data_IF_298592026474
#
_entry.id   IF_298592026474
#
_cell.length_a   1.000
_cell.length_b   1.000
_cell.length_c   1.000
_cell.angle_alpha   90.00
_cell.angle_beta   90.00
_cell.angle_gamma   90.00
#
_symmetry.space_group_name_H-M   'P 1'
#
loop_
_entity.id
_entity.type
_entity.pdbx_description
1 polymer ?
#
# COMPACT_ATOMS: atom_id res chain seq x y z
N UNK A 1 27.99 7.33 18.41
CA UNK A 1 26.72 7.14 17.13
C UNK A 1 27.13 8.09 15.98
N UNK A 2 27.04 7.44 15.42
CA UNK A 2 27.48 8.13 13.65
C UNK A 2 26.42 8.97 12.82
N UNK A 3 26.83 9.99 13.01
CA UNK A 3 25.77 11.07 11.54
C UNK A 3 25.23 10.59 10.62
N UNK A 4 25.98 9.08 10.08
CA UNK A 4 25.76 8.78 8.70
C UNK A 4 24.35 7.83 8.93
N UNK A 5 24.11 7.18 9.88
CA UNK A 5 23.56 6.43 10.32
C UNK A 5 21.83 7.17 10.24
N UNK A 6 22.06 8.28 10.69
CA UNK A 6 20.36 9.01 10.96
C UNK A 6 20.31 9.52 9.66
N UNK A 7 21.17 9.80 8.95
CA UNK A 7 21.33 10.77 7.57
C UNK A 7 20.58 9.59 6.53
N UNK A 8 20.69 8.29 6.74
CA UNK A 8 20.36 7.13 5.84
C UNK A 8 18.95 6.54 6.15
N UNK A 9 19.10 6.51 7.86
CA UNK A 9 17.42 6.27 7.90
C UNK A 9 16.43 7.33 7.48
N UNK A 10 16.88 8.65 7.36
CA UNK A 10 15.97 9.55 7.16
C UNK A 10 15.91 9.82 5.79
N UNK A 11 17.23 9.37 4.62
CA UNK A 11 16.71 9.36 3.34
C UNK A 11 16.11 8.28 2.86
N UNK A 12 15.90 7.06 3.46
CA UNK A 12 14.41 5.90 3.28
C UNK A 12 13.55 6.13 3.77
N UNK A 13 13.10 6.85 4.59
CA UNK A 13 11.89 7.35 4.97
C UNK A 13 11.36 8.15 4.05
N UNK A 14 12.06 9.12 3.73
CA UNK A 14 12.40 10.06 2.51
C UNK A 14 12.10 9.69 1.14
N UNK A 15 12.37 8.59 0.80
CA UNK A 15 12.63 7.79 -0.57
C UNK A 15 11.07 6.94 -0.48
N UNK A 16 10.70 6.79 0.55
CA UNK A 16 9.13 5.85 0.59
C UNK A 16 8.32 7.08 0.42
N UNK A 17 8.13 7.93 0.83
CA UNK A 17 7.43 9.55 0.68
C UNK A 17 7.88 9.97 -0.70
N UNK A 18 8.98 10.06 -1.18
CA UNK A 18 9.42 10.47 -2.18
C UNK A 18 8.55 9.51 -3.45
N UNK A 19 8.42 8.07 -3.38
CA UNK A 19 8.12 7.63 -4.65
C UNK A 19 6.62 7.69 -4.97
N UNK A 20 5.92 7.74 -3.67
CA UNK A 20 4.13 7.98 -3.21
C UNK A 20 3.70 9.13 -4.13
N UNK A 21 4.99 10.47 -3.35
CA UNK A 21 4.50 11.86 -4.27
C UNK A 21 5.31 11.92 -5.76
N UNK A 22 6.05 11.05 -5.99
CA UNK A 22 6.45 10.68 -7.68
C UNK A 22 5.07 10.30 -8.40
N UNK A 23 4.81 9.10 -7.62
CA UNK A 23 3.70 8.33 -8.51
C UNK A 23 2.40 9.30 -8.78
N UNK A 24 2.37 9.82 -7.52
CA UNK A 24 0.65 10.91 -7.74
C UNK A 24 1.09 12.11 -8.55
N UNK A 25 2.49 12.30 -9.15
CA UNK A 25 2.93 13.69 -9.92
C UNK A 25 2.75 13.00 -11.10
N UNK A 26 2.89 11.84 -11.40
CA UNK A 26 3.05 11.44 -12.67
C UNK A 26 1.57 10.34 -13.28
N UNK A 27 0.78 10.30 -11.95
CA UNK A 27 -0.85 9.80 -12.36
C UNK A 27 -1.44 11.25 -12.58
N UNK A 28 -1.01 12.37 -12.34
CA UNK A 28 -1.67 14.07 -12.03
C UNK A 28 -1.49 14.49 -13.83
N UNK A 29 -0.18 13.76 -14.19
CA UNK A 29 0.37 14.52 -15.73
C UNK A 29 -0.51 13.71 -16.73
N UNK A 30 -0.04 12.59 -16.60
CA UNK A 30 -0.63 11.68 -17.42
C UNK A 30 -1.96 11.95 -17.67
N UNK A 31 -3.01 12.08 -16.60
CA UNK A 31 -4.20 12.87 -16.60
C UNK A 31 -4.37 13.80 -17.54
N UNK A 32 -3.67 15.02 -16.62
CA UNK A 32 -3.41 16.37 -17.48
C UNK A 32 -3.18 16.35 -19.41
N UNK A 33 -2.56 15.42 -19.45
CA UNK A 33 -2.06 15.36 -20.97
C UNK A 33 -2.77 14.62 -21.55
N UNK A 34 -3.59 12.82 -21.03
CA UNK A 34 -4.60 12.62 -21.87
C UNK A 34 -5.88 13.70 -21.97
N UNK A 35 -6.28 14.23 -20.79
CA UNK A 35 -7.68 15.78 -21.56
C UNK A 35 -7.50 16.08 -21.74
N UNK A 36 -5.96 16.87 -21.97
CA UNK A 36 -5.75 18.06 -22.84
C UNK A 36 -5.84 17.51 -24.56
N UNK A 37 -5.46 16.09 -24.69
CA UNK A 37 -5.85 15.62 -26.17
C UNK A 37 -6.97 15.08 -26.20
N UNK A 38 -8.37 14.98 -25.48
CA UNK A 38 -9.14 14.84 -25.67
C UNK A 38 -9.79 15.72 -25.59
N UNK A 39 -10.00 16.96 -24.62
CA UNK A 39 -10.61 18.02 -24.94
C UNK A 39 -10.30 18.82 -26.60
N UNK A 40 -8.89 18.94 -27.36
CA UNK A 40 -8.91 18.96 -28.55
C UNK A 40 -9.03 18.61 -29.21
N UNK A 41 -9.22 16.96 -29.44
CA UNK A 41 -9.81 16.45 -30.32
C UNK A 41 -11.45 16.62 -29.75
N UNK A 42 -12.44 16.50 -28.95
CA UNK A 42 -13.38 16.93 -28.82
C UNK A 42 -13.61 18.79 -30.14
N UNK A 43 -12.81 19.65 -29.20
CA UNK A 43 -12.84 20.81 -29.76
C UNK A 43 -13.13 20.97 -31.33
N UNK A 44 -12.22 19.43 -32.19
CA UNK A 44 -12.16 19.14 -33.94
C UNK A 44 -13.26 18.68 -34.28
N UNK A 45 -13.66 17.77 -33.28
CA UNK A 45 -15.08 17.51 -33.95
C UNK A 45 -16.56 18.56 -34.39
N UNK A 46 -16.25 19.43 -32.97
CA UNK A 46 -17.69 20.14 -33.07
C UNK A 46 -17.24 21.21 -34.09
N UNK A 47 -16.12 21.57 -34.11
CA UNK A 47 -15.51 22.66 -35.09
C UNK A 47 -15.62 22.32 -36.39
N UNK A 48 -15.73 21.08 -36.85
CA UNK A 48 -16.09 20.21 -38.50
C UNK A 48 -17.60 20.61 -38.10
N UNK A 49 -18.28 19.87 -37.36
CA UNK A 49 -19.32 20.62 -37.41
C UNK A 49 -20.20 21.52 -38.07
N UNK A 50 -20.81 22.07 -38.58
CA UNK A 50 -21.76 24.02 -38.75
C UNK A 50 -22.19 24.11 -37.29
N UNK A 51 -22.12 23.72 -35.84
CA UNK A 51 -23.01 23.67 -34.81
C UNK A 51 -21.70 24.74 -33.87
N UNK A 52 -22.30 25.85 -34.13
CA UNK A 52 -20.92 27.00 -33.80
C UNK A 52 -21.80 27.16 -32.16
N UNK A 53 -22.53 26.59 -31.51
CA UNK A 53 -23.06 26.38 -30.14
C UNK A 53 -21.75 26.12 -29.14
N UNK A 54 -20.77 25.15 -29.40
CA UNK A 54 -20.05 25.15 -28.29
C UNK A 54 -18.65 26.10 -28.23
N UNK A 55 -18.18 26.64 -27.35
CA UNK A 55 -16.82 27.54 -27.14
C UNK A 55 -15.71 27.22 -27.24
N UNK A 56 -14.82 27.08 -27.26
CA UNK A 56 -13.51 26.90 -27.38
C UNK A 56 -13.31 26.06 -26.13
N UNK A 57 -13.63 26.81 -25.19
CA UNK A 57 -13.00 26.26 -23.18
C UNK A 57 -13.49 25.19 -23.02
N UNK A 58 -15.22 24.90 -23.52
CA UNK A 58 -16.02 24.16 -22.84
C UNK A 58 -15.58 22.56 -22.81
N UNK A 59 -14.77 22.14 -24.16
CA UNK A 59 -14.42 20.62 -23.89
C UNK A 59 -13.82 20.42 -22.66
N UNK A 60 -12.50 21.64 -22.50
CA UNK A 60 -11.73 21.96 -21.72
C UNK A 60 -12.63 21.58 -20.71
N UNK A 61 -13.57 22.35 -20.36
CA UNK A 61 -13.87 22.07 -19.08
C UNK A 61 -14.41 20.90 -18.92
N UNK A 62 -15.00 20.43 -19.45
CA UNK A 62 -15.77 18.87 -19.35
C UNK A 62 -14.15 17.64 -19.20
N UNK A 63 -13.61 18.26 -19.93
CA UNK A 63 -12.39 16.82 -19.65
C UNK A 63 -11.73 17.28 -18.44
N UNK A 64 -11.14 18.90 -18.03
CA UNK A 64 -10.64 18.56 -16.71
C UNK A 64 -11.54 18.45 -15.43
N UNK A 65 -12.70 18.71 -15.81
CA UNK A 65 -13.55 18.52 -14.51
C UNK A 65 -13.60 17.14 -14.25
N UNK A 66 -14.02 16.33 -15.00
CA UNK A 66 -13.13 14.68 -14.72
C UNK A 66 -12.14 14.66 -14.41
N UNK A 67 -10.79 15.07 -14.79
CA UNK A 67 -9.00 14.61 -14.59
C UNK A 67 -9.36 14.97 -12.76
N UNK A 68 -10.13 16.14 -12.83
CA UNK A 68 -9.91 16.66 -11.60
C UNK A 68 -10.36 15.75 -9.92
N UNK A 69 -11.57 15.72 -10.54
CA UNK A 69 -12.71 15.04 -9.84
C UNK A 69 -12.00 13.61 -9.28
N UNK A 70 -11.28 13.01 -10.65
CA UNK A 70 -10.58 11.49 -10.27
C UNK A 70 -9.25 11.53 -9.55
N UNK A 71 -8.53 12.65 -10.14
CA UNK A 71 -7.28 13.23 -9.22
C UNK A 71 -7.67 13.01 -7.47
N UNK A 72 -9.00 14.07 -7.49
CA UNK A 72 -9.33 14.03 -5.61
C UNK A 72 -9.67 12.42 -5.14
N UNK A 73 -10.60 11.54 -6.03
CA UNK A 73 -11.31 10.57 -5.52
C UNK A 73 -10.36 9.30 -5.41
N UNK A 74 -9.23 9.17 -6.26
CA UNK A 74 -8.07 7.86 -5.97
C UNK A 74 -7.41 7.74 -4.82
N UNK A 75 -7.46 8.99 -4.16
CA UNK A 75 -6.89 8.79 -2.49
C UNK A 75 -7.15 7.88 -1.80
N UNK A 76 -8.42 8.32 -1.59
CA UNK A 76 -9.68 7.31 -0.53
C UNK A 76 -9.95 6.41 -1.46
N UNK A 77 -9.73 6.10 -2.41
CA UNK A 77 -9.97 5.15 -3.14
C UNK A 77 -8.92 4.20 -2.81
N UNK A 78 -8.06 4.13 -2.89
CA UNK A 78 -6.37 3.32 -2.73
C UNK A 78 -6.66 3.31 -1.53
N UNK A 79 -6.80 4.18 0.17
CA UNK A 79 -6.85 4.03 1.19
C UNK A 79 -8.05 2.50 1.43
N UNK A 80 -9.41 2.69 0.96
CA UNK A 80 -10.18 2.13 0.91
C UNK A 80 -10.19 0.42 0.34
N UNK A 81 -9.31 0.20 -0.44
CA UNK A 81 -8.40 -0.74 -0.98
C UNK A 81 -7.65 -1.46 0.07
N UNK A 82 -6.75 -1.08 0.30
CA UNK A 82 -5.78 -0.94 1.28
C UNK A 82 -6.10 -2.13 2.45
N UNK A 83 -7.36 -1.36 3.15
CA UNK A 83 -8.01 -1.56 4.40
C UNK A 83 -8.99 -2.83 3.94
N UNK A 84 -9.64 -3.32 2.43
CA UNK A 84 -9.99 -4.14 1.99
C UNK A 84 -9.40 -5.34 1.62
N UNK A 85 -8.01 -5.30 1.11
CA UNK A 85 -6.66 -6.39 1.14
C UNK A 85 -6.50 -6.73 2.54
N UNK A 86 -6.61 -5.81 3.74
CA UNK A 86 -6.37 -6.16 4.99
C UNK A 86 -7.27 -7.47 5.30
N UNK A 87 -8.69 -7.35 5.30
CA UNK A 87 -9.40 -7.80 5.92
C UNK A 87 -10.23 -8.71 5.36
N UNK A 88 -9.86 -8.74 3.83
CA UNK A 88 -11.07 -9.73 3.11
C UNK A 88 -10.24 -10.24 2.04
N UNK A 89 -10.01 -11.72 1.82
CA UNK A 89 -9.38 -12.82 1.14
C UNK A 89 -10.12 -12.41 0.19
N UNK A 90 -9.36 -13.01 -1.59
CA UNK A 90 -9.28 -12.67 -2.52
C UNK A 90 -10.53 -13.95 -3.07
N UNK A 91 -11.64 -13.65 -3.80
CA UNK A 91 -12.85 -14.17 -3.48
C UNK A 91 -14.08 -13.71 -4.40
N UNK A 92 -15.45 -14.42 -4.00
CA UNK A 92 -16.18 -13.75 -4.12
C UNK A 92 -16.72 -12.33 -3.61
N UNK A 93 -16.37 -12.50 -2.37
CA UNK A 93 -16.87 -10.96 -1.49
C UNK A 93 -16.27 -9.85 -1.73
N UNK A 94 -14.43 -10.45 -1.95
CA UNK A 94 -13.84 -9.74 -2.65
C UNK A 94 -14.19 -8.54 -3.72
N UNK A 95 -14.18 -9.74 -4.23
CA UNK A 95 -14.97 -8.94 -6.08
C UNK A 95 -16.30 -8.18 -6.17
N UNK A 96 -16.88 -8.56 -4.50
CA UNK A 96 -18.71 -7.59 -4.54
C UNK A 96 -18.44 -6.11 -3.95
N UNK A 97 -17.16 -5.99 -3.27
CA UNK A 97 -16.50 -5.30 -2.17
C UNK A 97 -15.72 -4.17 -3.55
N UNK A 98 -15.15 -4.41 -4.44
CA UNK A 98 -14.93 -3.85 -5.58
C UNK A 98 -15.87 -3.57 -6.68
N UNK A 99 -16.67 -4.23 -6.82
CA UNK A 99 -18.48 -3.31 -7.68
C UNK A 99 -18.53 -2.31 -6.98
N UNK A 100 -18.83 -2.60 -5.40
CA UNK A 100 -19.64 -1.60 -4.51
C UNK A 100 -18.55 -0.12 -4.43
N UNK A 101 -17.22 -0.24 -4.64
CA UNK A 101 -16.65 0.52 -4.90
C UNK A 101 -16.57 1.28 -6.56
N UNK A 102 -16.77 0.58 -7.69
CA UNK A 102 -16.76 1.16 -8.92
C UNK A 102 -17.70 1.57 -8.18
N UNK A 103 -19.22 1.11 -8.10
CA UNK A 103 -20.26 1.67 -8.07
C UNK A 103 -20.17 3.33 -7.37
N UNK A 104 -19.77 3.27 -6.38
CA UNK A 104 -19.50 4.26 -5.26
C UNK A 104 -18.59 5.99 -6.14
N UNK A 105 -17.24 4.77 -6.59
CA UNK A 105 -16.51 6.17 -7.54
C UNK A 105 -17.14 6.91 -8.21
N UNK A 106 -17.86 5.62 -9.43
CA UNK A 106 -18.70 6.47 -10.27
C UNK A 106 -19.56 7.48 -9.68
N UNK A 107 -20.71 7.08 -9.02
CA UNK A 107 -21.15 8.38 -8.37
C UNK A 107 -20.56 9.71 -7.85
N UNK A 108 -19.64 9.25 -6.78
CA UNK A 108 -19.27 10.43 -6.54
C UNK A 108 -18.45 11.38 -7.56
N UNK A 109 -17.49 10.42 -8.72
CA UNK A 109 -17.40 11.17 -9.73
C UNK A 109 -17.55 12.40 -10.66
N UNK A 110 -19.03 11.58 -11.23
CA UNK A 110 -19.74 12.54 -12.17
C UNK A 110 -20.64 13.17 -11.00
N UNK A 111 -20.73 12.95 -9.73
CA UNK A 111 -21.19 14.58 -9.02
C UNK A 111 -20.56 15.27 -8.52
N UNK A 112 -19.12 15.01 -8.59
CA UNK A 112 -17.96 15.99 -8.91
C UNK A 112 -18.08 16.95 -9.72
N UNK A 113 -17.54 15.79 -10.61
CA UNK A 113 -17.94 16.68 -12.06
C UNK A 113 -18.35 17.57 -12.40
N UNK A 114 -19.86 17.89 -12.24
CA UNK A 114 -21.15 17.92 -12.28
C UNK A 114 -20.78 19.19 -11.61
N UNK A 115 -20.67 19.33 -10.21
CA UNK A 115 -20.82 20.22 -9.99
C UNK A 115 -19.58 21.43 -9.85
N UNK A 116 -18.09 20.88 -10.49
CA UNK A 116 -17.18 21.65 -11.07
C UNK A 116 -17.58 22.25 -12.59
N UNK A 117 -18.41 21.43 -13.19
CA UNK A 117 -18.68 22.12 -14.65
C UNK A 117 -19.65 23.03 -14.34
N UNK A 118 -20.87 23.12 -13.52
CA UNK A 118 -21.79 24.25 -12.98
C UNK A 118 -21.02 25.56 -12.40
N UNK A 119 -20.02 25.28 -11.59
CA UNK A 119 -19.24 25.74 -11.17
C UNK A 119 -18.64 27.13 -11.97
N UNK A 120 -18.12 26.56 -13.21
CA UNK A 120 -17.33 27.16 -13.83
C UNK A 120 -18.26 27.83 -14.85
N UNK A 121 -19.27 27.22 -15.68
CA UNK A 121 -20.11 27.61 -16.10
C UNK A 121 -20.60 28.73 -15.47
N UNK A 122 -21.42 28.74 -14.51
CA UNK A 122 -22.11 30.35 -13.18
C UNK A 122 -20.57 31.59 -13.73
N UNK A 123 -19.27 30.96 -13.05
CA UNK A 123 -18.52 32.61 -13.74
C UNK A 123 -18.67 32.60 -15.39
N UNK A 124 -19.23 32.29 -16.07
CA UNK A 124 -19.25 31.99 -17.30
C UNK A 124 -20.46 32.85 -18.10
N UNK A 125 -21.26 33.50 -17.22
CA UNK A 125 -22.64 33.68 -17.40
C UNK A 125 -23.75 32.26 -18.22
N UNK A 126 -23.02 31.57 -18.40
CA UNK A 126 -23.83 30.33 -19.42
C UNK A 126 -24.53 29.43 -18.23
N UNK A 127 -25.24 28.57 -19.12
CA UNK A 127 -25.64 27.42 -18.08
C UNK A 127 -25.61 26.16 -18.36
N UNK A 128 -24.91 25.16 -17.40
CA UNK A 128 -24.26 23.99 -17.66
C UNK A 128 -25.79 23.24 -17.68
N UNK A 129 -26.06 22.40 -18.64
CA UNK A 129 -27.14 21.21 -18.92
C UNK A 129 -26.12 19.94 -18.47
N UNK A 130 -26.36 19.13 -17.72
CA UNK A 130 -25.99 17.94 -17.58
C UNK A 130 -26.44 16.74 -18.78
N UNK A 131 -27.92 17.20 -19.14
CA UNK A 131 -28.80 16.48 -19.83
C UNK A 131 -29.65 15.50 -19.13
N UNK A 132 -30.34 14.37 -19.51
CA UNK A 132 -31.61 13.19 -19.31
C UNK A 132 -30.41 12.78 -18.25
N UNK A 133 -30.62 12.80 -16.83
CA UNK A 133 -29.60 12.53 -15.54
C UNK A 133 -28.95 10.99 -15.93
N UNK A 134 -30.54 10.15 -16.35
CA UNK A 134 -30.50 8.28 -16.10
C UNK A 134 -29.73 8.07 -17.30
N UNK A 135 -29.79 8.81 -18.68
CA UNK A 135 -28.92 8.33 -20.09
C UNK A 135 -27.29 8.85 -19.99
N UNK A 136 -26.87 10.19 -19.09
CA UNK A 136 -25.71 10.64 -19.02
C UNK A 136 -24.85 9.73 -17.13
N UNK A 137 -25.58 9.76 -17.09
CA UNK A 137 -24.73 8.80 -15.97
C UNK A 137 -24.67 6.91 -16.05
N UNK A 138 -25.38 6.95 -17.36
CA UNK A 138 -25.30 5.36 -17.77
C UNK A 138 -24.06 5.74 -18.54
N UNK A 139 -23.97 6.24 -19.42
CA UNK A 139 -22.63 6.74 -20.17
C UNK A 139 -21.59 7.25 -19.20
N UNK A 140 -21.60 7.44 -18.24
CA UNK A 140 -20.52 8.16 -17.23
C UNK A 140 -19.68 7.07 -16.85
N UNK A 141 -21.13 6.15 -16.03
CA UNK A 141 -20.76 5.03 -15.44
C UNK A 141 -19.78 3.86 -16.44
N UNK A 142 -20.29 3.63 -17.34
CA UNK A 142 -19.51 2.81 -17.98
C UNK A 142 -17.75 3.32 -18.41
N UNK A 143 -17.83 4.41 -18.74
CA UNK A 143 -16.38 4.68 -18.43
C UNK A 143 -15.79 5.06 -17.13
N UNK A 144 -16.49 4.99 -15.88
CA UNK A 144 -15.86 5.06 -14.91
C UNK A 144 -15.30 3.51 -14.29
N UNK A 145 -16.15 2.33 -14.87
CA UNK A 145 -16.17 1.60 -14.26
C UNK A 145 -15.03 0.78 -15.20
N UNK A 146 -14.67 1.34 -16.56
CA UNK A 146 -13.44 0.64 -16.74
C UNK A 146 -12.46 1.88 -16.29
N UNK A 147 -12.37 3.02 -16.25
CA UNK A 147 -11.31 3.49 -15.26
C UNK A 147 -10.71 3.11 -14.02
N UNK A 148 -12.09 2.71 -13.70
CA UNK A 148 -11.60 2.13 -12.06
C UNK A 148 -11.16 0.46 -12.18
N UNK A 149 -11.40 -0.54 -13.41
CA UNK A 149 -10.68 -1.36 -13.51
C UNK A 149 -9.07 -0.86 -13.59
N UNK A 150 -8.98 -0.20 -14.65
CA UNK A 150 -7.58 0.28 -15.05
C UNK A 150 -6.39 0.81 -13.96
N UNK A 151 -7.27 1.71 -13.14
CA UNK A 151 -6.49 2.22 -11.81
C UNK A 151 -6.03 1.05 -11.28
N UNK A 152 -7.28 0.11 -10.71
CA UNK A 152 -6.79 -1.06 -9.69
C UNK A 152 -5.99 -1.86 -10.56
N UNK A 153 -5.98 -2.05 -11.76
CA UNK A 153 -4.89 -3.22 -12.46
C UNK A 153 -3.63 -2.24 -12.31
N UNK A 154 -3.25 -0.96 -12.14
CA UNK A 154 -1.95 -0.11 -12.42
C UNK A 154 -1.82 -0.57 -10.92
N UNK A 155 -2.73 -0.10 -9.79
CA UNK A 155 -2.33 -0.34 -8.54
C UNK A 155 -1.58 -1.49 -8.10
N UNK A 156 -2.11 -2.63 -8.29
CA UNK A 156 -1.77 -3.73 -8.11
C UNK A 156 -0.48 -4.19 -9.09
N UNK A 157 -0.42 -4.17 -10.36
CA UNK A 157 0.83 -3.81 -10.97
C UNK A 157 1.94 -3.50 -10.41
N UNK A 158 1.69 -1.92 -9.84
CA UNK A 158 2.91 -1.35 -9.44
C UNK A 158 3.21 -2.00 -8.19
N UNK A 159 2.22 -2.52 -6.92
CA UNK A 159 2.24 -3.07 -5.92
C UNK A 159 3.48 -4.50 -6.06
N UNK A 160 2.49 -4.69 -6.96
CA UNK A 160 3.63 -6.57 -7.47
C UNK A 160 4.71 -5.99 -7.60
N UNK A 161 4.83 -5.16 -8.66
CA UNK A 161 6.53 -4.64 -9.11
C UNK A 161 7.56 -4.31 -8.18
N UNK A 162 6.76 -3.37 -7.36
CA UNK A 162 7.12 -2.96 -6.08
C UNK A 162 7.80 -3.49 -4.80
N UNK A 163 7.07 -4.54 -4.46
CA UNK A 163 7.68 -6.00 -3.78
C UNK A 163 8.81 -6.56 -4.21
N UNK A 164 8.31 -6.50 -5.83
CA UNK A 164 9.50 -7.78 -6.42
C UNK A 164 10.97 -6.92 -6.06
N UNK A 165 10.80 -5.37 -6.95
CA UNK A 165 11.74 -4.75 -6.85
C UNK A 165 12.53 -4.70 -5.25
N UNK A 166 11.69 -4.75 -4.32
CA UNK A 166 12.27 -4.54 -2.79
C UNK A 166 12.72 -5.60 -1.95
N UNK A 167 12.19 -7.11 -2.87
CA UNK A 167 12.97 -8.32 -1.97
C UNK A 167 12.89 -9.27 -2.96
N UNK A 168 13.73 -9.63 -3.70
CA UNK A 168 14.39 -11.13 -3.56
C UNK A 168 15.00 -11.44 -2.47
N UNK A 169 14.82 -11.60 -1.15
CA UNK A 169 16.07 -11.95 -0.05
C UNK A 169 15.97 -13.79 -0.36
N UNK A 170 17.18 -14.29 -0.72
CA UNK A 170 16.93 -15.70 -0.59
C UNK A 170 17.94 -15.88 0.80
N UNK A 171 17.70 -16.64 2.07
CA UNK A 171 18.45 -17.04 2.99
C UNK A 171 19.78 -17.92 2.04
N UNK A 172 20.88 -17.34 2.57
CA UNK A 172 22.29 -18.39 1.96
C UNK A 172 22.02 -19.83 2.60
N UNK A 173 21.41 -20.51 2.28
CA UNK A 173 21.95 -22.27 2.29
C UNK A 173 23.46 -21.90 1.98
N UNK A 174 23.91 -22.57 3.30
CA UNK A 174 25.29 -22.80 3.43
C UNK A 174 24.84 -23.54 2.41
N UNK A 175 25.90 -23.93 1.29
CA UNK A 175 26.16 -25.27 0.34
C UNK A 175 26.31 -26.61 1.17
N UNK A 176 25.59 -26.88 2.12
CA UNK A 176 25.59 -28.26 2.47
C UNK A 176 25.01 -29.41 1.89
N UNK A 177 25.87 -29.68 0.97
CA UNK A 177 25.71 -31.00 0.36
C UNK A 177 26.46 -32.09 0.46
N UNK A 178 25.95 -32.32 2.12
CA UNK A 178 26.37 -33.27 2.40
C UNK A 178 26.44 -33.27 4.24
N UNK A 179 25.40 -33.17 4.65
CA UNK A 179 25.12 -33.85 5.77
C UNK A 179 23.59 -34.70 5.89
N UNK A 180 23.56 -35.71 6.02
CA UNK A 180 22.06 -36.79 6.14
C UNK A 180 21.58 -36.97 7.45
N UNK A 181 20.36 -36.75 7.67
CA UNK A 181 19.97 -37.20 8.28
C UNK A 181 20.22 -36.78 9.98
N UNK A 182 19.70 -35.96 10.47
CA UNK A 182 19.65 -35.83 12.17
C UNK A 182 18.48 -34.60 12.42
N UNK A 183 17.66 -35.30 13.24
CA UNK A 183 16.45 -33.67 13.44
C UNK A 183 17.22 -32.76 14.43
N UNK A 184 18.23 -32.10 13.97
CA UNK A 184 18.66 -30.92 14.57
C UNK A 184 17.51 -29.95 14.33
N UNK A 185 17.24 -29.31 15.47
CA UNK A 185 16.09 -28.36 15.86
C UNK A 185 17.00 -27.18 14.78
N UNK A 186 16.72 -26.22 13.63
CA UNK A 186 16.95 -25.75 12.38
C UNK A 186 17.20 -24.39 13.26
N UNK A 187 18.29 -23.49 13.81
CA UNK A 187 18.37 -22.50 14.63
C UNK A 187 18.98 -21.13 13.70
N UNK A 188 18.08 -20.09 13.88
CA UNK A 188 18.51 -19.07 13.00
C UNK A 188 20.18 -18.72 13.15
N UNK A 189 20.79 -18.55 11.85
CA UNK A 189 22.48 -18.25 11.87
C UNK A 189 22.23 -16.40 12.86
N UNK A 190 23.57 -15.91 12.98
CA UNK A 190 23.98 -14.80 13.91
C UNK A 190 23.56 -13.88 12.87
N UNK A 191 23.47 -14.04 11.37
CA UNK A 191 23.52 -12.95 10.24
C UNK A 191 22.49 -13.64 9.13
N UNK A 192 21.69 -12.78 9.04
CA UNK A 192 21.35 -13.08 7.43
C UNK A 192 21.43 -12.07 6.16
N UNK A 193 21.89 -12.77 5.19
CA UNK A 193 22.17 -12.34 3.55
C UNK A 193 20.79 -11.85 3.30
N UNK A 194 20.24 -10.69 3.14
CA UNK A 194 19.07 -10.19 2.50
C UNK A 194 19.62 -8.90 1.26
N UNK A 195 19.53 -9.86 0.27
CA UNK A 195 19.46 -8.81 -1.06
C UNK A 195 18.21 -8.02 -1.37
N UNK A 196 18.69 -6.75 -1.45
CA UNK A 196 17.55 -5.66 -1.73
C UNK A 196 18.38 -4.75 -2.79
N UNK A 197 17.30 -3.76 -4.16
CA UNK A 197 18.02 -3.48 -4.77
C UNK A 197 19.56 -3.60 -5.55
N UNK A 198 19.42 -5.09 -5.98
CA UNK A 198 21.06 -5.50 -6.52
C UNK A 198 22.01 -5.45 -5.11
N UNK A 199 21.96 -4.91 -3.98
CA UNK A 199 23.10 -5.16 -2.92
C UNK A 199 22.97 -6.10 -1.87
N UNK A 200 23.60 -6.69 -1.51
CA UNK A 200 23.45 -7.71 -0.42
C UNK A 200 23.92 -7.00 1.00
N UNK A 201 22.95 -7.08 1.81
CA UNK A 201 23.05 -6.43 3.53
C UNK A 201 23.19 -7.78 4.27
N UNK A 202 24.35 -7.62 4.65
CA UNK A 202 24.45 -8.44 6.14
C UNK A 202 23.62 -8.27 6.97
N UNK A 203 22.77 -9.02 7.47
CA UNK A 203 21.76 -7.92 8.73
C UNK A 203 21.88 -9.04 9.81
N UNK A 204 22.33 -8.69 10.85
CA UNK A 204 22.59 -8.92 12.23
C UNK A 204 21.08 -9.73 12.87
N UNK A 205 21.10 -10.58 12.68
CA UNK A 205 19.83 -10.95 13.69
C UNK A 205 19.17 -10.23 15.14
N UNK A 206 20.23 -10.20 15.98
CA UNK A 206 20.18 -9.05 17.34
C UNK A 206 19.94 -7.64 16.90
N UNK A 207 19.58 -7.58 15.56
CA UNK A 207 19.50 -5.98 15.20
C UNK A 207 17.53 -6.18 15.15
N UNK A 208 17.22 -7.22 14.54
CA UNK A 208 16.41 -6.96 14.42
C UNK A 208 15.18 -6.90 15.37
N UNK A 209 14.47 -6.10 15.73
CA UNK A 209 13.31 -5.70 16.74
C UNK A 209 12.21 -6.21 16.49
N UNK A 210 11.59 -6.12 15.17
CA UNK A 210 10.21 -6.70 14.83
C UNK A 210 9.91 -7.29 13.39
N UNK A 211 9.18 -8.13 13.30
CA UNK A 211 9.45 -8.86 12.08
C UNK A 211 7.40 -9.02 11.76
N UNK A 212 7.55 -8.58 10.30
CA UNK A 212 6.28 -8.19 9.56
C UNK A 212 5.74 -9.64 8.67
N UNK A 213 4.97 -9.86 8.97
CA UNK A 213 4.78 -10.47 7.54
C UNK A 213 4.13 -9.88 6.10
N UNK A 214 4.43 -9.82 5.05
CA UNK A 214 3.93 -9.50 3.97
C UNK A 214 3.54 -10.94 3.11
N UNK A 215 2.55 -11.04 2.70
CA UNK A 215 2.82 -12.23 1.59
C UNK A 215 3.67 -13.94 1.74
N UNK A 216 4.28 -13.97 0.69
CA UNK A 216 5.15 -14.92 0.93
C UNK A 216 6.52 -14.16 1.42
N UNK A 217 6.98 -13.27 1.66
CA UNK A 217 7.68 -12.69 2.74
C UNK A 217 7.43 -12.23 4.00
N UNK A 218 8.92 -12.32 5.02
CA UNK A 218 8.75 -11.18 6.39
C UNK A 218 9.87 -9.90 5.77
N UNK A 219 9.07 -9.19 6.86
CA UNK A 219 10.24 -7.37 6.46
C UNK A 219 10.79 -8.18 7.66
N UNK A 220 11.51 -7.62 7.84
CA UNK A 220 13.16 -7.36 8.96
C UNK A 220 12.82 -6.29 9.45
N UNK A 221 12.45 -5.86 10.48
CA UNK A 221 12.74 -4.29 10.84
C UNK A 221 13.79 -4.00 12.58
N UNK A 222 14.68 -3.63 11.61
CA UNK A 222 16.17 -2.82 12.82
C UNK A 222 16.10 -1.79 12.83
N UNK A 223 17.21 -1.44 13.55
CA UNK A 223 17.11 0.13 13.82
C UNK A 223 17.92 0.83 12.39
N UNK A 224 18.39 0.04 11.27
CA UNK A 224 18.93 0.87 10.53
C UNK A 224 18.13 1.09 9.38
N UNK A 225 17.20 0.01 8.90
CA UNK A 225 15.89 -0.39 7.93
C UNK A 225 15.63 -1.02 7.79
N UNK A 226 14.31 -1.72 7.09
CA UNK A 226 13.18 -2.60 6.49
C UNK A 226 14.24 -3.20 5.37
N UNK A 227 14.30 -4.96 5.64
CA UNK A 227 14.61 -5.42 5.19
C UNK A 227 13.71 -7.35 4.90
N UNK A 228 13.54 -7.21 3.39
CA UNK A 228 12.30 -8.35 3.41
C UNK A 228 13.57 -9.38 2.81
N UNK A 229 12.22 -10.36 3.78
CA UNK A 229 13.34 -11.91 3.64
C UNK A 229 12.07 -12.31 3.27
N UNK A 230 12.60 -13.79 2.48
CA UNK A 230 11.53 -14.81 1.82
C UNK A 230 11.30 -15.99 2.61
N UNK A 231 10.82 -15.90 3.58
CA UNK A 231 9.91 -16.71 4.71
C UNK A 231 8.89 -16.75 5.26
N UNK A 232 8.56 -17.78 6.35
CA UNK A 232 6.89 -17.71 6.81
C UNK A 232 7.46 -17.12 8.03
N UNK A 233 6.48 -16.47 9.04
CA UNK A 233 6.77 -15.73 10.23
C UNK A 233 6.35 -16.58 11.49
N UNK A 234 5.76 -18.10 10.70
CA UNK A 234 6.10 -19.25 11.77
C UNK A 234 7.17 -19.64 12.06
N UNK A 235 7.63 -20.12 10.78
CA UNK A 235 8.86 -20.50 10.94
C UNK A 235 10.46 -20.03 11.26
N UNK A 236 10.25 -18.28 10.90
CA UNK A 236 10.69 -17.45 11.80
C UNK A 236 11.06 -17.71 13.32
N UNK A 237 9.63 -17.56 13.63
CA UNK A 237 9.45 -17.61 14.84
C UNK A 237 10.26 -19.08 15.87
N UNK A 238 9.93 -20.07 15.33
CA UNK A 238 10.40 -21.23 15.60
C UNK A 238 11.89 -21.58 15.75
N UNK A 239 12.84 -21.10 14.43
CA UNK A 239 14.06 -21.33 14.36
C UNK A 239 14.82 -19.93 14.96
N UNK A 240 13.67 -18.76 15.64
CA UNK A 240 14.24 -17.72 16.05
C UNK A 240 14.02 -17.69 17.45
N UNK A 241 13.54 -18.88 17.65
CA UNK A 241 12.94 -18.65 19.80
C UNK A 241 14.18 -18.34 20.44
N UNK A 242 15.22 -19.32 20.61
CA UNK A 242 16.54 -19.10 21.33
C UNK A 242 17.26 -17.43 21.05
N UNK A 243 16.34 -16.95 20.14
CA UNK A 243 17.45 -15.71 19.77
C UNK A 243 16.27 -14.74 20.61
N UNK A 244 15.32 -14.91 21.36
CA UNK A 244 14.16 -14.10 21.59
C UNK A 244 13.11 -13.98 21.07
N UNK A 245 12.91 -14.21 19.99
CA UNK A 245 11.74 -13.54 18.54
C UNK A 245 10.12 -14.81 19.14
N UNK A 246 9.75 -14.07 19.24
CA UNK A 246 8.07 -14.62 19.86
C UNK A 246 7.16 -13.83 19.08
N UNK A 247 6.17 -14.76 18.53
CA UNK A 247 4.75 -14.41 17.50
C UNK A 247 4.12 -13.57 18.84
N UNK A 248 3.84 -12.43 18.33
CA UNK A 248 2.25 -11.33 18.88
C UNK A 248 1.33 -11.02 18.73
N UNK A 249 1.34 -11.27 16.91
CA UNK A 249 -0.23 -11.69 16.43
C UNK A 249 -0.24 -12.25 14.75
N UNK A 250 -1.15 -12.48 14.54
CA UNK A 250 -1.19 -12.94 12.56
C UNK A 250 0.46 -13.24 11.72
N UNK A 251 0.19 -11.48 11.50
CA UNK A 251 0.69 -11.24 11.38
C UNK A 251 2.09 -9.97 11.52
N UNK A 252 2.67 -10.41 12.99
CA UNK A 252 3.87 -9.91 13.20
C UNK A 252 4.71 -10.83 14.66
N UNK A 253 6.04 -10.60 14.46
CA UNK A 253 6.65 -11.37 15.80
C UNK A 253 7.73 -9.88 15.81
N UNK A 254 8.11 -10.52 18.07
CA UNK A 254 8.89 -9.13 17.85
C UNK A 254 10.01 -9.60 19.25
N UNK A 255 11.05 -9.25 18.70
CA UNK A 255 12.06 -9.65 19.98
C UNK A 255 11.90 -9.32 21.33
N UNK A 256 11.56 -10.39 22.35
CA UNK A 256 11.86 -9.68 23.18
C UNK A 256 12.48 -8.54 24.11
N UNK A 257 14.17 -9.05 23.96
CA UNK A 257 14.81 -7.84 24.45
C UNK A 257 14.28 -5.96 24.10
N UNK A 258 13.55 -6.29 22.88
CA UNK A 258 12.80 -5.30 21.57
C UNK A 258 11.59 -4.27 22.44
N UNK A 259 11.14 -5.17 23.92
CA UNK A 259 9.70 -4.55 24.43
C UNK A 259 10.27 -3.45 25.64
N UNK A 260 10.05 -2.72 25.58
CA UNK A 260 9.99 -1.78 26.60
C UNK A 260 8.80 -1.51 27.40
N UNK A 261 7.25 -1.38 26.88
CA UNK A 261 6.31 -1.81 27.99
C UNK A 261 5.08 -2.82 26.91
N UNK A 262 3.71 -2.63 27.51
CA UNK A 262 2.58 -3.39 26.98
C UNK A 262 1.79 -3.11 27.71
N UNK A 263 0.68 -2.54 26.82
CA UNK A 263 -0.31 -1.89 27.43
C UNK A 263 -1.84 -3.11 26.94
N UNK A 264 -2.79 -3.40 27.54
CA UNK A 264 -4.07 -4.15 27.69
C UNK A 264 -4.91 -3.33 27.28
N UNK A 265 -6.03 -3.72 26.46
CA UNK A 265 -7.23 -2.99 26.55
C UNK A 265 -8.68 -4.21 27.36
N UNK A 266 -9.72 -3.31 27.59
CA UNK A 266 -10.29 -4.65 27.87
C UNK A 266 -10.72 -5.49 27.14
N UNK A 267 -10.83 -5.33 25.95
CA UNK A 267 -11.20 -6.54 24.64
C UNK A 267 -10.20 -7.85 24.86
N UNK A 268 -8.68 -8.04 25.47
CA UNK A 268 -8.20 -8.76 25.95
C UNK A 268 -7.07 -8.49 24.74
N UNK A 269 -6.72 -7.79 23.90
CA UNK A 269 -6.04 -7.59 22.81
C UNK A 269 -5.04 -6.23 23.86
N UNK A 270 -4.09 -5.73 23.14
CA UNK A 270 -2.80 -5.14 23.18
C UNK A 270 -1.89 -4.49 22.52
N UNK A 271 -0.95 -3.50 22.91
CA UNK A 271 -0.04 -2.88 22.36
C UNK A 271 1.34 -2.81 22.81
N UNK A 272 2.14 -3.32 22.32
CA UNK A 272 3.56 -3.56 22.58
C UNK A 272 4.57 -2.22 22.24
N UNK A 273 4.81 -1.63 23.18
CA UNK A 273 6.06 -0.45 22.65
C UNK A 273 7.23 -0.93 22.35
N UNK A 274 8.09 -0.61 21.78
CA UNK A 274 9.36 -1.38 21.27
C UNK A 274 10.64 -0.09 21.29
N UNK A 275 11.82 -0.30 21.90
CA UNK A 275 12.52 0.61 22.51
C UNK A 275 12.89 1.54 20.80
N UNK A 276 12.38 1.54 19.70
CA UNK A 276 12.39 2.66 18.74
C UNK A 276 11.38 3.36 18.47
N UNK A 277 10.80 3.30 19.76
CA UNK A 277 8.81 4.35 19.85
C UNK A 277 7.90 3.24 18.95
N UNK A 278 8.30 2.44 18.33
CA UNK A 278 6.94 1.60 17.41
C UNK A 278 6.16 1.18 18.03
N UNK A 279 4.63 1.53 17.66
CA UNK A 279 4.08 0.14 18.68
C UNK A 279 3.29 -1.07 17.94
N UNK A 280 3.49 -2.14 18.43
CA UNK A 280 2.92 -3.47 17.45
C UNK A 280 2.05 -3.73 18.49
N UNK A 281 0.81 -4.44 17.78
CA UNK A 281 -0.40 -5.08 17.86
C UNK A 281 -0.42 -6.50 18.92
N UNK A 282 -0.85 -6.51 19.91
CA UNK A 282 -0.66 -7.88 20.34
C UNK A 282 -2.32 -8.58 20.38
N UNK A 283 -2.19 -9.47 19.91
CA UNK A 283 -3.87 -10.48 19.90
C UNK A 283 -3.66 -11.77 20.81
N UNK A 284 -4.78 -11.13 21.32
CA UNK A 284 -5.53 -12.08 22.92
C UNK A 284 -4.99 -13.39 23.05
N UNK A 285 -4.59 -13.84 21.51
CA UNK A 285 -4.38 -15.38 21.64
C UNK A 285 -2.75 -15.57 21.77
N UNK A 286 -1.87 -14.56 21.86
CA UNK A 286 -0.28 -14.73 22.32
C UNK A 286 -0.06 -13.88 23.81
N UNK A 287 -0.89 -13.55 24.07
CA UNK A 287 -0.85 -12.83 25.19
C UNK A 287 -0.49 -13.83 26.68
N UNK A 288 -0.68 -14.45 26.77
CA UNK A 288 -0.22 -15.78 27.66
C UNK A 288 1.01 -16.22 27.53
N UNK A 289 1.44 -16.83 26.46
CA UNK A 289 2.53 -17.16 25.49
C UNK A 289 3.31 -15.71 26.06
N UNK A 290 3.27 -14.68 25.61
CA UNK A 290 3.99 -13.42 25.68
C UNK A 290 4.29 -13.16 27.85
N UNK A 291 3.20 -13.63 28.13
CA UNK A 291 3.48 -13.45 29.58
C UNK A 291 4.42 -14.48 30.25
N UNK A 292 4.33 -15.63 29.53
CA UNK A 292 4.85 -16.65 30.35
C UNK A 292 6.66 -16.53 29.71
N UNK A 293 6.72 -16.02 28.85
CA UNK A 293 8.07 -15.71 28.16
C UNK A 293 8.68 -14.86 28.85
N UNK A 294 8.10 -13.76 29.48
CA UNK A 294 8.56 -12.84 30.45
C UNK A 294 8.50 -12.96 31.70
N UNK A 295 8.16 -13.81 32.19
CA UNK A 295 8.35 -14.65 33.35
C UNK A 295 9.65 -15.03 33.80
N UNK A 296 10.29 -14.36 35.12
CA UNK A 296 11.43 -14.32 35.59
C UNK A 296 11.49 -16.05 35.90
N UNK A 297 12.43 -16.36 35.16
CA UNK A 297 12.99 -18.10 35.25
C UNK A 297 12.74 -17.98 36.87
N UNK A 298 12.00 -18.88 37.29
CA UNK A 298 12.14 -19.36 38.87
C UNK A 298 13.19 -20.14 39.24
#
# INVERSE_FOLDING_TARGET
MNNWDEKWSQFLRDSESKHKYAAFVLLTAYLFINNSINAASSWTEFSRSDNNSVALWEPYVWEYSSALSTALLVIPLIIAIRILDQKVKVGATWLGWHFAFASLFSVAHVSLMVAFRKLVYLFSERNYDFGIWLNEFIYEYRKDVWGYITLITFYYIARFGYQRLIGEASPIARDTSQITNDNVASTLPDYLLVKKLNKEFLVQVTDIQRVEASGNYINLHTHVGVYPLRYTLGRFCEEGAHQGFMRVHRSHAVRIPAIVSISYEETGDGTIMLNNGQSVALSRRYKDDLKQALAPNQ
#
